data_IF_851886507960
#
_entry.id   IF_851886507960
#
_cell.length_a   1.000
_cell.length_b   1.000
_cell.length_c   1.000
_cell.angle_alpha   90.00
_cell.angle_beta   90.00
_cell.angle_gamma   90.00
#
_symmetry.space_group_name_H-M   'P 1'
#
loop_
_entity.id
_entity.type
_entity.pdbx_description
1 polymer ?
#
# COMPACT_ATOMS: atom_id res chain seq x y z
N UNK A 1 -6.94 -3.61 10.01
CA UNK A 1 -7.12 -2.10 8.95
C UNK A 1 -8.20 -0.92 9.80
N UNK A 2 -7.45 0.72 9.79
CA UNK A 2 -7.50 1.71 10.25
C UNK A 2 -9.32 2.02 11.03
N UNK A 3 -9.69 1.07 10.31
CA UNK A 3 -11.51 1.50 10.52
C UNK A 3 -12.03 2.68 10.12
N UNK A 4 -11.48 3.61 9.18
CA UNK A 4 -11.44 4.83 8.92
C UNK A 4 -11.24 5.14 7.37
N UNK A 5 -10.98 3.89 6.86
CA UNK A 5 -10.95 3.64 5.08
C UNK A 5 -12.34 4.65 4.48
N UNK A 6 -13.58 4.43 4.97
CA UNK A 6 -14.58 4.95 4.63
C UNK A 6 -14.66 6.81 5.00
N UNK A 7 -13.62 7.16 5.08
CA UNK A 7 -13.24 8.75 5.45
C UNK A 7 -12.93 9.48 4.46
N UNK A 8 -12.36 8.49 3.47
CA UNK A 8 -11.53 9.19 2.29
C UNK A 8 -12.27 8.57 1.09
N UNK A 9 -12.53 8.60 -0.30
CA UNK A 9 -12.41 8.26 -1.47
C UNK A 9 -11.20 7.05 -2.28
N UNK A 10 -11.48 5.84 -1.59
CA UNK A 10 -11.05 4.92 -2.26
C UNK A 10 -10.40 4.67 -3.47
N UNK A 11 -11.43 4.80 -4.43
CA UNK A 11 -11.01 4.85 -5.60
C UNK A 11 -10.39 5.89 -6.74
N UNK A 12 -10.94 7.29 -6.10
CA UNK A 12 -9.78 8.22 -6.21
C UNK A 12 -8.54 8.05 -5.76
N UNK A 13 -8.23 7.56 -4.67
CA UNK A 13 -6.64 7.58 -4.08
C UNK A 13 -6.29 6.43 -4.91
N UNK A 14 -7.03 5.30 -5.07
CA UNK A 14 -6.48 4.05 -6.02
C UNK A 14 -5.79 4.63 -7.41
N UNK A 15 -6.82 5.30 -8.36
CA UNK A 15 -6.41 5.51 -9.14
C UNK A 15 -5.16 6.87 -9.38
N UNK A 16 -4.68 7.30 -8.06
CA UNK A 16 -3.77 8.26 -8.26
C UNK A 16 -2.82 7.83 -7.86
N UNK A 17 -2.36 6.39 -7.31
CA UNK A 17 -1.17 5.85 -6.81
C UNK A 17 -0.99 4.73 -8.75
N UNK A 18 -2.20 4.45 -9.21
CA UNK A 18 -2.07 3.70 -10.04
C UNK A 18 -1.30 5.16 -11.41
N UNK A 19 -1.77 5.74 -11.42
CA UNK A 19 -1.23 6.86 -12.45
C UNK A 19 0.23 7.37 -12.36
N UNK A 20 1.30 7.09 -10.73
CA UNK A 20 2.16 7.02 -10.74
C UNK A 20 3.22 5.69 -10.97
N UNK A 21 2.10 4.83 -11.56
CA UNK A 21 2.94 3.31 -11.84
C UNK A 21 3.71 4.19 -13.43
N UNK A 22 4.95 3.30 -13.01
CA UNK A 22 5.91 3.69 -14.74
C UNK A 22 5.75 2.13 -15.61
N UNK A 23 5.69 2.53 -16.69
CA UNK A 23 5.33 1.25 -17.94
C UNK A 23 6.66 0.21 -17.66
N UNK A 24 7.52 0.56 -17.10
CA UNK A 24 8.83 -0.58 -17.03
C UNK A 24 8.98 -0.81 -15.71
N UNK A 25 8.23 -0.73 -15.22
CA UNK A 25 7.90 -0.84 -13.23
C UNK A 25 8.40 -0.15 -12.00
N UNK A 26 7.62 0.20 -11.35
CA UNK A 26 7.81 0.63 -9.70
C UNK A 26 7.15 2.02 -9.74
N UNK A 27 6.76 2.17 -8.97
CA UNK A 27 6.03 3.60 -8.77
C UNK A 27 6.35 4.84 -8.52
N UNK A 28 5.99 5.94 -8.71
CA UNK A 28 6.98 7.64 -8.23
C UNK A 28 6.16 8.04 -7.05
N UNK A 29 6.33 9.35 -6.50
CA UNK A 29 6.10 10.37 -6.03
C UNK A 29 4.65 10.29 -6.52
N UNK A 30 4.62 10.73 -8.06
CA UNK A 30 3.68 11.59 -8.92
C UNK A 30 3.78 10.65 -10.22
N UNK A 31 2.79 11.44 -10.76
CA UNK A 31 2.70 10.70 -12.51
C UNK A 31 3.75 11.37 -12.88
N UNK A 32 4.33 10.82 -13.82
CA UNK A 32 5.73 11.37 -14.75
C UNK A 32 7.22 11.29 -13.86
N UNK A 33 7.14 11.14 -12.79
CA UNK A 33 8.40 11.42 -11.68
C UNK A 33 9.01 10.14 -12.60
N UNK A 34 10.47 9.78 -12.16
CA UNK A 34 10.93 8.65 -11.96
C UNK A 34 10.60 7.81 -10.71
N UNK A 35 10.04 6.32 -11.01
CA UNK A 35 10.25 5.63 -9.69
C UNK A 35 11.23 5.35 -9.09
N UNK A 36 10.98 5.27 -7.50
CA UNK A 36 12.20 4.43 -6.81
C UNK A 36 11.65 3.64 -5.87
N UNK A 37 12.70 3.14 -5.09
CA UNK A 37 12.37 1.79 -4.20
C UNK A 37 11.34 2.08 -2.95
N UNK A 38 11.58 3.30 -2.56
CA UNK A 38 10.48 4.00 -1.28
C UNK A 38 9.11 4.32 -1.96
N UNK A 39 9.05 4.75 -2.80
CA UNK A 39 7.77 4.78 -3.22
C UNK A 39 6.81 3.84 -3.98
N UNK A 40 7.70 3.05 -5.01
CA UNK A 40 7.31 1.60 -4.98
C UNK A 40 6.38 0.90 -3.88
N UNK A 41 7.32 0.88 -2.74
CA UNK A 41 6.93 -0.09 -1.27
C UNK A 41 5.59 0.58 -0.87
N UNK A 42 5.82 2.29 -0.87
CA UNK A 42 4.14 2.70 -0.17
C UNK A 42 2.87 2.36 -1.31
N UNK A 43 3.48 3.17 -2.27
CA UNK A 43 2.43 2.21 -3.64
C UNK A 43 1.18 1.23 -3.39
N UNK A 44 2.26 -0.27 -3.33
CA UNK A 44 2.16 -1.46 -3.13
C UNK A 44 1.45 -1.65 -1.95
N UNK A 45 1.69 -1.35 -0.57
CA UNK A 45 1.27 -1.50 0.67
C UNK A 45 0.33 -0.34 0.67
N UNK A 46 0.07 0.88 0.32
CA UNK A 46 -1.13 1.45 0.00
C UNK A 46 -2.27 0.88 -1.13
N UNK A 47 -1.98 0.39 -2.05
CA UNK A 47 -3.08 -0.42 -2.90
C UNK A 47 -3.27 -1.56 -1.33
N UNK A 48 -2.80 -2.01 -1.52
CA UNK A 48 -2.74 -3.52 -0.10
C UNK A 48 -4.10 -3.00 0.85
N UNK A 49 -3.58 -1.91 1.24
CA UNK A 49 -4.43 -1.17 2.26
C UNK A 49 -6.02 -0.60 2.10
N UNK A 50 -5.70 -0.23 0.88
CA UNK A 50 -7.02 -0.44 -0.13
C UNK A 50 -8.13 -0.81 -0.70
N UNK A 51 -7.75 -2.39 -0.31
CA UNK A 51 -7.84 -3.51 -0.66
C UNK A 51 -7.71 -3.71 -2.64
N UNK A 52 -7.15 -3.26 -3.29
CA UNK A 52 -6.49 -3.75 -4.47
C UNK A 52 -6.38 -5.07 -4.80
N UNK A 53 -6.86 -5.99 -5.51
CA UNK A 53 -6.94 -7.18 -5.60
C UNK A 53 -5.52 -7.73 -5.94
N UNK A 54 -5.20 -9.02 -5.76
CA UNK A 54 -4.21 -9.89 -5.98
C UNK A 54 -2.80 -9.51 -5.06
N UNK A 55 -2.90 -8.47 -3.88
CA UNK A 55 -2.05 -7.84 -3.34
C UNK A 55 -1.90 -8.40 -2.10
N UNK A 56 -0.89 -9.08 -1.19
CA UNK A 56 -1.17 -9.61 0.50
C UNK A 56 -1.52 -8.24 1.03
N UNK A 57 -1.65 -8.72 2.29
CA UNK A 57 -2.46 -8.30 3.05
C UNK A 57 -1.73 -7.33 4.13
N UNK A 58 -1.30 -6.31 4.31
CA UNK A 58 -0.15 -5.66 4.92
C UNK A 58 -0.61 -5.36 6.78
N UNK A 59 0.36 -5.38 7.33
CA UNK A 59 -0.27 -4.85 8.68
C UNK A 59 -0.13 -2.96 8.62
N UNK A 60 -0.45 -2.13 9.10
CA UNK A 60 -0.90 -0.49 8.99
C UNK A 60 -0.02 -0.24 9.77
N UNK A 61 0.95 -0.80 11.13
CA UNK A 61 1.49 -0.22 12.09
C UNK A 61 3.34 -0.42 11.53
N UNK A 62 3.23 -1.84 11.30
CA UNK A 62 4.54 -2.29 10.60
C UNK A 62 4.88 -2.24 9.01
N UNK A 63 4.06 -1.80 8.28
CA UNK A 63 4.42 -1.63 6.73
C UNK A 63 4.76 -3.01 6.22
N UNK A 64 4.22 -4.19 7.17
CA UNK A 64 4.90 -5.42 6.65
C UNK A 64 4.03 -6.10 6.58
N UNK A 65 4.13 -7.85 5.70
CA UNK A 65 3.17 -8.47 5.04
C UNK A 65 2.24 -8.66 6.39
N UNK A 66 1.33 -8.77 6.86
CA UNK A 66 0.35 -9.32 8.05
C UNK A 66 0.87 -11.13 8.14
N UNK A 67 1.09 -11.87 7.58
CA UNK A 67 1.12 -12.84 7.61
C UNK A 67 3.24 -12.94 8.38
N UNK A 68 3.82 -11.98 8.25
CA UNK A 68 5.60 -12.34 8.69
C UNK A 68 5.05 -11.61 10.24
N UNK A 69 4.12 -10.56 10.13
CA UNK A 69 3.89 -9.74 11.57
C UNK A 69 3.62 -11.27 12.74
N UNK A 70 2.62 -11.96 12.21
CA UNK A 70 1.92 -12.86 13.15
C UNK A 70 2.94 -14.09 13.04
N UNK A 71 3.97 -14.26 12.21
CA UNK A 71 4.46 -15.74 12.31
C UNK A 71 5.49 -15.36 13.37
N UNK A 72 5.25 -13.58 13.98
CA UNK A 72 6.85 -13.38 15.06
C UNK A 72 6.45 -12.63 16.08
N UNK A 73 4.48 -13.62 16.14
CA UNK A 73 3.88 -12.76 17.83
C UNK A 73 3.79 -11.66 17.86
N UNK A 74 3.49 -10.47 16.84
CA UNK A 74 3.34 -9.22 16.96
C UNK A 74 2.08 -9.01 17.10
N UNK A 75 1.01 -9.68 16.57
CA UNK A 75 -0.41 -9.12 16.33
C UNK A 75 -0.94 -8.30 17.20
N UNK A 76 -1.02 -8.85 18.85
CA UNK A 76 -1.64 -8.21 19.96
C UNK A 76 -1.43 -6.35 20.26
N UNK A 77 -0.90 -5.86 19.33
CA UNK A 77 0.06 -4.81 19.75
C UNK A 77 -1.05 -3.39 19.47
N UNK A 78 -2.37 -3.88 18.62
CA UNK A 78 -3.22 -2.88 17.95
C UNK A 78 -5.02 -3.31 17.60
#
# INVERSE_FOLDING_TARGET
MLKRTHWIDTAKLTKFILEAQDKAGGIADQASNDPDVYHTHFGITGLSLLGYPDLVAVDPVYCMPRHVIQRIGLTDKH
#
